data_IF_694693656181
#
_entry.id   IF_694693656181
#
_cell.length_a   1.000
_cell.length_b   1.000
_cell.length_c   1.000
_cell.angle_alpha   90.00
_cell.angle_beta   90.00
_cell.angle_gamma   90.00
#
_symmetry.space_group_name_H-M   'P 1'
#
loop_
_entity.id
_entity.type
_entity.pdbx_description
1 polymer ?
#
# COMPACT_ATOMS: atom_id res chain seq x y z
N UNK A 1 7.29 -21.28 -6.49
CA UNK A 1 6.32 -20.14 -6.18
C UNK A 1 6.96 -19.05 -5.17
N UNK A 2 6.38 -18.23 -5.33
CA UNK A 2 7.22 -17.08 -4.23
C UNK A 2 7.02 -17.34 -2.67
N UNK A 3 5.92 -17.95 -2.55
CA UNK A 3 5.75 -18.35 -0.74
C UNK A 3 6.69 -19.85 -0.73
N UNK A 4 7.10 -20.35 -1.24
CA UNK A 4 7.86 -21.32 -1.66
C UNK A 4 9.08 -21.06 -0.90
N UNK A 5 9.36 -19.70 -1.57
CA UNK A 5 11.29 -19.38 -1.35
C UNK A 5 11.06 -18.24 -0.35
N UNK A 6 9.67 -17.53 0.07
CA UNK A 6 9.43 -16.41 0.87
C UNK A 6 8.74 -17.29 2.07
N UNK A 7 9.13 -18.15 2.61
CA UNK A 7 8.26 -18.50 3.83
C UNK A 7 7.62 -18.08 5.01
N UNK A 8 8.35 -16.80 5.52
CA UNK A 8 7.95 -16.01 6.44
C UNK A 8 7.88 -14.63 6.23
N UNK A 9 7.59 -14.15 4.71
CA UNK A 9 7.52 -12.86 4.34
C UNK A 9 6.09 -12.96 4.14
N UNK A 10 5.52 -11.67 4.63
CA UNK A 10 3.95 -11.41 3.99
C UNK A 10 4.08 -10.87 2.77
N UNK A 11 2.88 -12.02 2.29
CA UNK A 11 3.03 -11.74 0.26
C UNK A 11 1.82 -10.34 -0.35
N UNK A 12 2.28 -9.02 -0.96
CA UNK A 12 0.90 -8.24 -1.14
C UNK A 12 0.86 -9.02 -2.53
N UNK A 13 -0.38 -9.13 -2.63
CA UNK A 13 -0.96 -9.34 -4.42
C UNK A 13 -1.03 -7.88 -4.61
N UNK A 14 0.09 -7.56 -5.59
CA UNK A 14 -0.06 -5.91 -5.74
C UNK A 14 -0.65 -6.02 -7.63
N UNK A 15 -2.18 -5.93 -8.06
CA UNK A 15 -2.35 -6.17 -9.26
C UNK A 15 -3.98 -5.25 -9.20
N UNK A 16 -4.32 -5.24 -10.45
CA UNK A 16 -6.18 -4.34 -10.66
C UNK A 16 -6.79 -5.46 -10.47
N UNK A 17 -7.65 -5.39 -9.17
CA UNK A 17 -8.64 -6.50 -8.52
C UNK A 17 -9.82 -5.76 -8.83
N UNK A 18 -10.29 -6.62 -9.90
CA UNK A 18 -11.94 -5.73 -10.33
C UNK A 18 -12.79 -6.90 -9.96
N UNK A 19 -12.81 -8.26 -9.90
CA UNK A 19 -13.47 -9.17 -9.88
C UNK A 19 -13.61 -10.00 -8.64
N UNK A 20 -14.14 -10.61 -7.85
CA UNK A 20 -13.90 -11.53 -6.54
C UNK A 20 -13.14 -12.20 -6.67
N UNK A 21 -13.19 -12.96 -8.05
CA UNK A 21 -12.14 -14.56 -8.15
C UNK A 21 -10.81 -14.19 -8.33
N UNK A 22 -10.19 -12.91 -8.65
CA UNK A 22 -8.86 -12.64 -8.38
C UNK A 22 -8.53 -12.87 -6.58
N UNK A 23 -9.64 -12.09 -5.96
CA UNK A 23 -9.04 -12.59 -4.43
C UNK A 23 -8.94 -14.20 -4.08
N UNK A 24 -10.12 -14.68 -4.60
CA UNK A 24 -9.89 -16.02 -3.88
C UNK A 24 -8.74 -16.48 -5.16
N UNK A 25 -8.60 -16.44 -5.99
CA UNK A 25 -6.76 -16.44 -6.26
C UNK A 25 -5.98 -16.06 -5.64
N UNK A 26 -5.80 -14.67 -5.23
CA UNK A 26 -4.81 -14.53 -4.89
C UNK A 26 -4.61 -15.53 -3.13
N UNK A 27 -6.00 -15.83 -2.48
CA UNK A 27 -5.55 -16.46 -1.43
C UNK A 27 -5.00 -18.09 -1.71
N UNK A 28 -5.42 -18.22 -3.11
CA UNK A 28 -5.07 -19.96 -3.44
C UNK A 28 -3.53 -19.64 -3.55
N UNK A 29 -2.92 -18.54 -4.32
CA UNK A 29 -1.49 -18.37 -4.16
C UNK A 29 -0.87 -17.98 -2.94
N UNK A 30 -1.57 -18.17 -2.03
CA UNK A 30 -1.10 -17.95 -0.77
C UNK A 30 -0.31 -16.36 -0.50
N UNK A 31 -0.74 -15.59 -0.95
CA UNK A 31 -1.31 -13.93 -0.40
C UNK A 31 -1.51 -13.75 0.96
N UNK A 32 -0.88 -12.65 1.30
CA UNK A 32 -1.33 -12.70 3.01
C UNK A 32 -2.01 -11.19 2.64
N UNK A 33 -2.26 -10.55 1.77
CA UNK A 33 -2.58 -9.46 1.16
C UNK A 33 -2.97 -9.30 -0.38
N UNK A 34 -3.70 -8.48 -0.83
CA UNK A 34 -4.45 -7.59 -1.43
C UNK A 34 -4.34 -6.71 -2.04
N UNK A 35 -4.05 -5.96 -3.51
CA UNK A 35 -4.11 -4.45 -3.89
C UNK A 35 -6.23 -4.09 -3.99
N UNK A 36 -7.06 -3.20 -3.23
CA UNK A 36 -8.10 -2.38 -4.40
C UNK A 36 -7.30 -0.94 -4.44
N UNK A 37 -7.87 -0.75 -5.39
CA UNK A 37 -7.82 0.77 -6.17
C UNK A 37 -9.09 1.15 -6.02
N UNK A 38 -9.27 2.63 -5.07
CA UNK A 38 -10.28 3.18 -5.20
C UNK A 38 -10.41 4.62 -6.33
N UNK A 39 -9.83 4.66 -6.78
CA UNK A 39 -10.63 5.11 -8.10
C UNK A 39 -10.81 4.62 -9.01
N UNK A 40 -11.42 3.09 -9.31
CA UNK A 40 -11.59 1.70 -10.40
C UNK A 40 -12.69 1.37 -9.60
N UNK A 41 -12.87 1.37 -8.20
CA UNK A 41 -13.88 0.86 -7.69
C UNK A 41 -15.25 1.77 -6.95
N UNK A 42 -16.38 0.97 -7.19
CA UNK A 42 -17.41 1.53 -6.34
C UNK A 42 -17.62 1.43 -5.14
N UNK A 43 -18.30 2.11 -4.17
CA UNK A 43 -17.98 2.13 -2.79
C UNK A 43 -18.91 0.46 -2.26
N UNK A 44 -19.44 0.20 -2.52
CA UNK A 44 -20.34 -1.15 -2.52
C UNK A 44 -19.11 -2.41 -3.08
N UNK A 45 -18.66 -2.28 -4.75
CA UNK A 45 -17.84 -3.53 -4.72
C UNK A 45 -16.44 -3.11 -3.79
N UNK A 46 -16.03 -2.24 -3.17
CA UNK A 46 -15.12 -1.72 -2.04
C UNK A 46 -15.13 -2.37 -0.98
N UNK A 47 -16.37 -2.54 -0.37
CA UNK A 47 -17.06 -2.99 0.59
C UNK A 47 -17.17 -4.54 0.55
N UNK A 48 -18.01 -5.31 -0.26
CA UNK A 48 -17.99 -6.58 -0.70
C UNK A 48 -16.50 -7.19 -0.75
N UNK A 49 -15.84 -6.58 -1.12
CA UNK A 49 -14.19 -6.86 -1.66
C UNK A 49 -13.52 -7.01 -0.40
N UNK A 50 -13.55 -5.76 0.33
CA UNK A 50 -12.82 -6.31 1.96
C UNK A 50 -13.36 -7.29 2.65
N UNK A 51 -14.77 -7.30 2.50
CA UNK A 51 -15.71 -8.18 3.47
C UNK A 51 -15.60 -9.84 2.82
N UNK A 52 -14.89 -10.04 1.59
CA UNK A 52 -14.11 -11.24 1.11
C UNK A 52 -12.91 -11.42 1.89
N UNK A 53 -12.11 -10.32 1.57
CA UNK A 53 -10.70 -10.74 1.73
C UNK A 53 -10.31 -11.03 3.08
N UNK A 54 -10.96 -10.60 4.22
CA UNK A 54 -11.10 -10.84 5.29
C UNK A 54 -11.90 -11.68 5.95
N UNK A 55 -13.13 -12.30 5.15
CA UNK A 55 -13.51 -13.95 5.75
C UNK A 55 -12.52 -14.68 5.23
N UNK A 56 -11.66 -14.54 4.07
CA UNK A 56 -10.08 -15.82 3.54
C UNK A 56 -8.61 -15.22 4.62
N UNK A 57 -9.11 -14.44 5.55
CA UNK A 57 -7.44 -14.29 6.37
C UNK A 57 -7.13 -13.19 5.51
N UNK A 58 -7.19 -12.48 4.49
CA UNK A 58 -6.40 -11.66 4.18
C UNK A 58 -6.91 -10.25 4.66
N UNK A 59 -6.37 -9.15 5.11
CA UNK A 59 -6.77 -7.70 4.95
C UNK A 59 -6.09 -7.02 4.16
N UNK A 60 -7.04 -6.39 3.02
CA UNK A 60 -6.50 -5.69 1.68
C UNK A 60 -5.94 -4.65 2.06
N UNK A 61 -4.92 -3.79 1.45
CA UNK A 61 -4.37 -2.63 1.20
C UNK A 61 -5.29 -1.53 0.14
N UNK A 62 -5.80 -0.35 0.14
CA UNK A 62 -6.88 -0.01 -0.11
C UNK A 62 -5.99 1.29 -0.76
N UNK A 63 -5.54 1.44 -1.63
CA UNK A 63 -4.95 2.76 -3.00
C UNK A 63 -6.07 3.90 -3.35
N UNK A 64 -5.86 4.98 -2.44
CA UNK A 64 -6.13 5.97 -3.10
C UNK A 64 -5.37 7.15 -3.47
N UNK A 65 -5.94 8.38 -3.62
CA UNK A 65 -5.30 9.57 -4.40
C UNK A 65 -5.70 10.77 -4.16
N UNK A 66 -6.72 10.75 -3.71
CA UNK A 66 -7.64 12.06 -3.39
C UNK A 66 -8.73 12.07 -2.01
N UNK A 67 -9.33 13.17 -1.72
CA UNK A 67 -10.29 13.14 -1.15
C UNK A 67 -11.91 12.08 -1.04
N UNK A 68 -11.73 12.48 -2.28
CA UNK A 68 -13.26 11.54 -2.25
C UNK A 68 -13.15 10.18 -2.16
N UNK A 69 -11.66 10.01 -2.75
CA UNK A 69 -11.53 8.01 -2.65
C UNK A 69 -11.45 7.96 -1.06
N UNK A 70 -10.61 8.86 -0.13
CA UNK A 70 -10.59 8.73 0.96
C UNK A 70 -12.06 8.12 1.82
N UNK A 71 -12.97 9.87 1.62
CA UNK A 71 -14.36 9.39 2.14
C UNK A 71 -14.87 7.94 1.78
N UNK A 72 -14.81 7.67 0.69
CA UNK A 72 -15.65 6.51 -0.20
C UNK A 72 -14.82 4.81 0.71
N UNK A 73 -13.50 5.09 0.82
CA UNK A 73 -12.46 3.87 1.54
C UNK A 73 -13.12 3.93 2.89
N UNK A 74 -12.96 5.22 3.83
CA UNK A 74 -13.70 5.10 5.39
C UNK A 74 -14.87 4.18 4.85
N UNK A 75 -15.88 5.14 4.60
CA UNK A 75 -17.05 4.27 4.32
C UNK A 75 -17.27 2.80 3.99
N UNK A 76 -16.19 2.25 3.15
CA UNK A 76 -16.38 0.96 3.02
C UNK A 76 -15.56 -0.12 3.67
N UNK A 77 -15.16 0.72 5.01
CA UNK A 77 -14.79 0.04 6.06
C UNK A 77 -12.76 -0.50 6.66
N UNK A 78 -12.02 0.23 5.58
CA UNK A 78 -10.88 -0.14 4.85
C UNK A 78 -9.99 0.18 5.95
N UNK A 79 -9.06 -0.41 6.59
CA UNK A 79 -8.53 -0.66 7.97
C UNK A 79 -6.79 -0.39 7.96
N UNK A 80 -6.43 -0.47 6.11
CA UNK A 80 -5.20 -0.47 5.73
C UNK A 80 -5.27 0.30 4.46
N UNK A 81 -4.70 1.61 4.64
CA UNK A 81 -4.90 3.04 3.63
C UNK A 81 -3.65 3.20 2.81
N UNK A 82 -3.46 2.94 1.32
CA UNK A 82 -2.28 3.39 1.01
C UNK A 82 -2.43 4.94 -0.33
N UNK A 83 -1.46 5.72 0.61
CA UNK A 83 -1.55 6.87 -0.45
C UNK A 83 -0.70 7.08 -1.42
N UNK A 84 -1.07 6.64 -2.82
CA UNK A 84 -0.45 6.50 -3.61
C UNK A 84 0.03 7.84 -4.30
N UNK A 85 1.46 8.28 -4.21
CA UNK A 85 1.88 9.64 -4.65
C UNK A 85 2.03 9.56 -6.53
N UNK A 86 2.04 8.59 -7.09
CA UNK A 86 2.36 8.59 -9.02
C UNK A 86 0.56 8.75 -9.15
N UNK A 87 0.41 9.94 -9.99
CA UNK A 87 -0.68 10.11 -11.15
C UNK A 87 -0.33 8.94 -12.36
N UNK A 88 -1.79 8.27 -11.73
CA UNK A 88 -1.62 6.88 -12.62
C UNK A 88 -2.02 7.71 -14.22
N UNK A 89 -2.68 8.56 -14.44
CA UNK A 89 -3.00 9.29 -15.70
C UNK A 89 -1.44 9.65 -17.09
N UNK A 90 -0.51 10.52 -15.75
CA UNK A 90 0.34 11.17 -16.30
C UNK A 90 1.73 10.71 -15.85
N UNK A 91 1.83 9.60 -15.09
CA UNK A 91 3.29 9.47 -14.44
C UNK A 91 3.72 10.44 -13.38
N UNK A 92 3.71 11.57 -13.04
CA UNK A 92 3.94 12.27 -12.49
C UNK A 92 3.61 11.95 -10.46
N UNK A 93 4.83 12.08 -10.17
CA UNK A 93 4.95 11.81 -8.57
C UNK A 93 5.34 13.14 -7.78
N UNK A 94 4.36 13.12 -6.55
CA UNK A 94 5.02 14.48 -5.81
C UNK A 94 4.06 13.66 -4.39
N UNK A 95 5.18 13.78 -3.55
CA UNK A 95 4.91 13.54 -2.10
C UNK A 95 4.12 14.93 -1.46
N UNK A 96 3.51 15.22 -2.10
CA UNK A 96 2.62 16.47 -1.43
C UNK A 96 1.26 16.02 -1.47
N UNK A 97 0.97 14.84 -2.14
CA UNK A 97 -0.21 14.13 -1.84
C UNK A 97 -0.44 13.42 -0.63
N UNK A 98 0.53 12.62 -0.22
CA UNK A 98 0.20 12.30 0.83
C UNK A 98 0.57 13.05 1.93
N UNK A 99 1.61 14.35 2.14
CA UNK A 99 1.29 15.68 2.68
C UNK A 99 -0.04 16.05 2.70
N UNK A 100 -1.13 16.00 1.79
CA UNK A 100 -2.18 16.26 2.03
C UNK A 100 -3.25 15.97 2.57
N UNK A 101 -3.14 14.27 2.30
CA UNK A 101 -4.40 13.02 2.89
C UNK A 101 -4.24 12.41 4.25
N UNK A 102 -2.79 12.94 4.79
CA UNK A 102 -2.45 12.06 5.85
C UNK A 102 -2.93 13.07 7.30
N UNK A 103 -3.37 13.86 7.41
CA UNK A 103 -3.72 14.32 8.54
C UNK A 103 -5.72 14.60 8.59
N UNK A 104 -6.39 13.38 7.55
CA UNK A 104 -7.52 13.46 7.42
C UNK A 104 -7.80 11.84 7.24
N UNK A 105 -6.33 10.89 7.51
CA UNK A 105 -6.50 9.71 7.93
C UNK A 105 -6.82 9.60 9.40
N UNK A 106 -7.87 8.40 9.64
CA UNK A 106 -7.94 8.56 11.44
C UNK A 106 -6.99 7.86 12.04
N UNK A 107 -6.51 8.07 13.10
CA UNK A 107 -5.18 7.19 13.80
C UNK A 107 -5.07 5.80 13.78
N UNK A 108 -6.63 5.35 14.13
CA UNK A 108 -6.87 3.87 14.34
C UNK A 108 -6.67 3.11 12.64
N UNK A 109 -6.53 3.71 11.44
CA UNK A 109 -5.92 2.92 10.22
C UNK A 109 -4.60 3.33 9.92
N UNK A 110 -4.32 2.42 9.64
CA UNK A 110 -2.66 2.16 9.46
C UNK A 110 -2.80 2.87 7.85
N UNK A 111 -1.76 3.95 7.53
CA UNK A 111 -1.67 4.52 6.89
C UNK A 111 -0.20 4.06 6.06
N UNK A 112 -0.17 4.17 5.05
CA UNK A 112 0.92 3.78 4.25
C UNK A 112 1.06 4.68 2.42
N UNK A 113 2.20 5.19 2.51
CA UNK A 113 2.82 6.08 1.38
C UNK A 113 3.47 5.35 0.64
N UNK A 114 2.92 5.24 -0.83
CA UNK A 114 3.14 4.48 -2.17
C UNK A 114 3.80 5.77 -3.00
N UNK A 115 5.24 5.09 -3.60
CA UNK A 115 5.52 6.06 -4.80
C UNK A 115 5.90 6.52 -3.93
N UNK A 116 7.63 7.27 -5.18
CA UNK A 116 7.92 8.48 -5.12
C UNK A 116 9.04 8.80 -3.75
N UNK A 117 8.90 7.57 -3.00
CA UNK A 117 10.02 7.27 -2.12
C UNK A 117 11.47 7.11 -2.86
N UNK A 118 12.39 7.79 -2.61
CA UNK A 118 13.95 7.97 -3.05
C UNK A 118 15.04 7.66 -2.57
N UNK A 119 15.31 7.87 -1.11
CA UNK A 119 15.85 8.38 -0.35
C UNK A 119 15.61 8.22 1.37
N UNK A 120 16.73 7.64 2.26
CA UNK A 120 16.09 7.76 3.41
C UNK A 120 15.68 9.14 3.72
N UNK A 121 15.87 10.25 3.58
CA UNK A 121 15.05 11.76 3.95
C UNK A 121 13.15 11.56 3.34
N UNK A 122 13.13 10.97 2.50
CA UNK A 122 12.05 10.96 1.99
C UNK A 122 11.12 9.75 3.50
N UNK A 123 11.44 8.44 3.53
CA UNK A 123 10.82 7.95 4.44
C UNK A 123 10.88 8.73 5.72
N UNK A 124 11.83 9.37 6.13
CA UNK A 124 12.11 10.04 7.49
C UNK A 124 10.77 11.23 7.78
N UNK A 125 10.82 12.07 6.63
CA UNK A 125 9.08 13.05 6.40
C UNK A 125 8.57 12.47 6.40
N UNK A 126 8.08 11.59 5.76
CA UNK A 126 6.69 10.33 5.73
C UNK A 126 6.57 10.12 7.16
N UNK A 127 7.28 9.32 7.84
CA UNK A 127 6.80 9.10 9.47
C UNK A 127 6.70 10.11 10.37
N UNK A 128 7.50 11.44 10.22
CA UNK A 128 7.09 12.48 10.72
C UNK A 128 5.94 13.14 10.43
N UNK A 129 5.53 12.72 9.14
CA UNK A 129 4.32 12.74 9.02
C UNK A 129 2.73 12.34 9.52
N UNK A 130 3.35 11.31 10.27
CA UNK A 130 2.07 9.96 11.00
C UNK A 130 1.81 8.91 10.05
N UNK A 131 2.81 8.94 8.60
CA UNK A 131 2.49 7.34 8.13
C UNK A 131 3.41 6.33 8.86
N UNK A 132 2.52 4.79 8.79
CA UNK A 132 2.95 3.70 9.57
C UNK A 132 3.68 2.85 8.76
N UNK A 133 4.03 2.73 7.58
CA UNK A 133 4.56 2.33 6.51
C UNK A 133 4.92 2.87 5.35
N UNK A 134 6.08 2.69 4.45
CA UNK A 134 5.86 3.07 2.87
C UNK A 134 5.68 1.83 2.21
N UNK A 135 6.30 1.88 1.12
CA UNK A 135 6.15 0.49 0.03
C UNK A 135 6.59 1.50 -1.31
N UNK A 136 7.90 0.47 -1.01
CA UNK A 136 8.89 0.93 -2.61
C UNK A 136 9.27 0.06 -3.00
N UNK A 137 9.09 0.38 -4.33
CA UNK A 137 9.65 -0.73 -5.48
C UNK A 137 10.40 0.25 -6.74
N UNK A 138 10.23 1.02 -7.32
CA UNK A 138 11.24 1.79 -8.50
C UNK A 138 12.61 2.06 -7.93
N UNK A 139 13.10 2.48 -6.65
CA UNK A 139 14.42 2.59 -6.28
C UNK A 139 14.94 1.92 -5.90
N UNK A 140 14.29 0.32 -5.38
CA UNK A 140 15.07 -0.61 -5.48
C UNK A 140 15.32 -1.50 -6.91
N UNK A 141 14.24 -1.06 -7.58
CA UNK A 141 14.60 -2.29 -8.61
C UNK A 141 16.13 -0.72 -9.91
N UNK A 142 16.13 0.27 -9.55
CA UNK A 142 17.08 0.74 -10.38
C UNK A 142 18.53 0.50 -9.07
N UNK A 143 18.33 0.24 -8.15
CA UNK A 143 19.50 -0.14 -7.35
C UNK A 143 20.13 -1.00 -7.90
N UNK A 144 19.21 -2.11 -8.79
CA UNK A 144 19.74 -3.72 -8.69
C UNK A 144 20.23 -4.43 -7.49
N UNK A 145 20.29 -5.80 -7.69
CA UNK A 145 19.46 -6.90 -6.93
C UNK A 145 20.56 -6.80 -5.52
N UNK A 146 22.30 -6.52 -6.12
CA UNK A 146 23.52 -6.46 -5.37
C UNK A 146 23.05 -5.41 -4.52
N UNK A 147 22.26 -4.30 -4.48
CA UNK A 147 22.05 -2.78 -4.03
C UNK A 147 21.10 -2.74 -2.69
N UNK A 148 20.30 -3.63 -3.67
CA UNK A 148 18.62 -3.99 -2.78
C UNK A 148 18.81 -3.62 -0.57
N UNK A 149 19.38 -5.05 -0.77
CA UNK A 149 19.80 -5.75 0.83
C UNK A 149 20.39 -4.30 1.51
N UNK A 150 21.24 -3.38 1.16
CA UNK A 150 21.59 -2.36 1.70
C UNK A 150 20.41 -1.28 2.03
N UNK A 151 19.86 -0.70 0.98
CA UNK A 151 19.46 0.41 0.62
C UNK A 151 17.81 -0.13 1.56
N UNK A 152 17.07 -1.20 1.49
CA UNK A 152 16.16 -1.70 2.23
C UNK A 152 16.71 -1.38 4.21
N UNK A 153 18.20 -1.93 4.57
CA UNK A 153 18.55 -1.88 5.51
C UNK A 153 18.68 -0.33 6.01
N UNK A 154 19.22 0.38 5.11
CA UNK A 154 18.89 2.22 5.36
C UNK A 154 17.61 2.47 5.81
N UNK A 155 16.59 1.84 4.97
CA UNK A 155 15.26 2.65 4.87
C UNK A 155 14.56 2.22 6.69
N UNK A 156 15.06 0.74 7.04
CA UNK A 156 14.63 -0.01 7.73
C UNK A 156 14.92 0.93 9.48
N UNK A 157 16.67 1.21 8.94
CA UNK A 157 17.33 1.52 10.37
C UNK A 157 16.34 2.65 11.46
N UNK A 158 15.70 3.79 10.19
CA UNK A 158 14.98 4.86 10.66
C UNK A 158 13.33 4.85 10.94
N UNK A 159 13.10 3.34 10.83
CA UNK A 159 11.67 2.67 11.16
C UNK A 159 11.72 2.62 13.21
N UNK A 160 12.79 1.68 13.15
CA UNK A 160 12.94 1.53 14.42
C UNK A 160 13.32 2.00 15.82
N UNK A 161 13.52 3.79 15.36
CA UNK A 161 13.66 4.72 16.34
C UNK A 161 12.45 5.65 16.29
N UNK A 162 11.21 5.11 16.11
CA UNK A 162 10.17 5.65 15.81
C UNK A 162 9.30 4.88 16.94
#
# INVERSE_FOLDING_TARGET
MVRETLKNIPILRKDFIIDSSQIFEARAYCADSFLLIAAILSGSQMQDFIALGRSLGMEPLVEIRSEDELSKTLQAGAEIIGVNNRNLRNFEVSLKISEKLIPMIPPHVTAVSESGIKCVEDTNHLFNLGFNAVLVGETLMHAGVENCGKIISEFKKNCENL
#
